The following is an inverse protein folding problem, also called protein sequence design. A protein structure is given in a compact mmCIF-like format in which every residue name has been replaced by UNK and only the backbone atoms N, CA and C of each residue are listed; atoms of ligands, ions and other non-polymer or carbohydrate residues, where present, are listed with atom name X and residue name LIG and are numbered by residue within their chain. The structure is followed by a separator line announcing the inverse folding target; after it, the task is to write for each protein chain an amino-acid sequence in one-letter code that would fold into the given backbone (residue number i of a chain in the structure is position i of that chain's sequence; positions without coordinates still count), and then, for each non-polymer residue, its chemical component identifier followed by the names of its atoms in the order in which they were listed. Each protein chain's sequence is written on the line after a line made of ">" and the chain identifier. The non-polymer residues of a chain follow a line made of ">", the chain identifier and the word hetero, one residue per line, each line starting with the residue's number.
data_IF_913858780301
#
_entry.id   IF_913858780301
#
_cell.length_a   1.000
_cell.length_b   1.000
_cell.length_c   1.000
_cell.angle_alpha   90.00
_cell.angle_beta   90.00
_cell.angle_gamma   90.00
#
_symmetry.space_group_name_H-M   'P 1'
#
loop_
_entity.id
_entity.type
_entity.pdbx_description
1 polymer ?
#
# COMPACT_ATOMS: atom_id res chain seq x y z
N UNK A 1 26.24 16.39 7.56
CA UNK A 1 25.31 14.75 7.36
C UNK A 1 25.41 14.05 6.18
N UNK A 2 26.53 13.57 6.35
CA UNK A 2 26.82 12.21 5.24
C UNK A 2 25.21 11.16 5.72
N UNK A 3 24.19 10.84 4.45
CA UNK A 3 23.53 9.93 3.81
C UNK A 3 24.49 9.33 3.42
N UNK A 4 25.03 8.19 4.24
CA UNK A 4 25.46 7.16 3.77
C UNK A 4 24.20 6.22 2.82
N UNK A 5 24.15 5.94 1.34
CA UNK A 5 23.44 5.33 1.04
C UNK A 5 24.41 4.44 0.32
N UNK A 6 23.84 3.00 1.12
CA UNK A 6 24.72 1.72 0.53
C UNK A 6 24.83 1.22 -0.85
N UNK A 7 26.23 0.96 -1.47
CA UNK A 7 26.28 0.76 -2.71
C UNK A 7 25.13 -0.22 -3.12
N UNK A 8 24.83 -1.82 -2.16
CA UNK A 8 23.62 -2.61 -2.66
C UNK A 8 22.28 -2.03 -2.47
N UNK A 9 22.02 -1.18 -1.77
CA UNK A 9 20.53 -0.36 -1.85
C UNK A 9 20.37 0.35 -3.28
N UNK A 10 21.86 1.04 -3.92
CA UNK A 10 21.91 1.28 -5.30
C UNK A 10 21.38 0.57 -6.29
N UNK A 11 22.48 -0.53 -5.93
CA UNK A 11 22.29 -1.74 -7.03
C UNK A 11 20.67 -2.26 -7.14
N UNK A 12 20.57 -2.79 -5.66
CA UNK A 12 19.23 -3.12 -5.82
C UNK A 12 17.90 -2.27 -6.58
N UNK A 13 18.04 -0.66 -6.52
CA UNK A 13 17.40 0.21 -7.12
C UNK A 13 17.49 -0.14 -8.55
N UNK A 14 18.60 -0.16 -9.05
CA UNK A 14 18.80 0.06 -10.43
C UNK A 14 18.66 -1.69 -11.00
N UNK A 15 18.67 -2.58 -10.55
CA UNK A 15 18.62 -3.65 -10.74
C UNK A 15 16.84 -4.20 -10.78
N UNK A 16 15.82 -3.27 -9.56
CA UNK A 16 15.05 -3.52 -9.73
C UNK A 16 14.40 -3.01 -11.29
N UNK A 17 14.48 -1.26 -11.25
CA UNK A 17 14.50 -0.91 -12.20
C UNK A 17 14.21 -1.11 -13.41
N UNK A 18 15.72 -1.68 -14.07
CA UNK A 18 15.87 -2.42 -15.30
C UNK A 18 15.78 -3.67 -15.29
N UNK A 19 15.21 -4.53 -14.58
CA UNK A 19 14.21 -5.48 -14.51
C UNK A 19 12.83 -5.35 -14.95
N UNK A 20 12.42 -4.35 -13.93
CA UNK A 20 10.43 -4.02 -13.83
C UNK A 20 10.49 -3.19 -15.59
N UNK A 21 11.11 -2.42 -16.28
CA UNK A 21 11.55 -1.35 -17.15
C UNK A 21 11.51 -2.86 -18.94
N UNK A 22 12.09 -3.92 -17.94
CA UNK A 22 12.50 -5.06 -19.72
C UNK A 22 10.70 -6.15 -19.39
N UNK A 23 10.43 -6.05 -18.43
CA UNK A 23 9.31 -7.06 -17.95
C UNK A 23 8.51 -6.50 -17.65
N UNK A 24 7.77 -5.37 -17.69
CA UNK A 24 6.30 -4.79 -17.87
C UNK A 24 5.47 -4.91 -18.93
N UNK A 25 6.42 -4.76 -19.95
CA UNK A 25 5.34 -4.79 -21.15
C UNK A 25 5.36 -6.17 -22.02
N UNK A 26 5.93 -7.26 -21.49
CA UNK A 26 5.43 -8.60 -21.50
C UNK A 26 4.57 -8.87 -20.27
N UNK A 27 4.87 -8.61 -19.25
CA UNK A 27 3.53 -8.59 -18.23
C UNK A 27 2.33 -7.96 -18.20
N UNK A 28 2.34 -6.49 -18.74
CA UNK A 28 1.06 -6.57 -19.29
C UNK A 28 0.47 -7.02 -20.63
N UNK A 29 1.36 -7.43 -21.49
CA UNK A 29 0.53 -8.13 -22.29
C UNK A 29 0.22 -9.56 -22.32
N UNK A 30 0.80 -10.35 -21.34
CA UNK A 30 -0.02 -11.55 -20.53
C UNK A 30 -1.11 -11.34 -19.51
N UNK A 31 -0.99 -9.90 -18.69
CA UNK A 31 -2.58 -9.55 -18.69
C UNK A 31 -4.08 -9.24 -19.44
N UNK A 32 -3.54 -8.95 -20.63
CA UNK A 32 -4.32 -8.55 -21.24
C UNK A 32 -5.16 -10.09 -21.65
N UNK A 33 -4.06 -11.03 -21.92
CA UNK A 33 -4.43 -12.29 -22.47
C UNK A 33 -5.00 -13.39 -22.19
N UNK A 34 -4.54 -13.03 -20.53
CA UNK A 34 -5.27 -13.69 -19.06
C UNK A 34 -6.81 -12.75 -19.03
N UNK A 35 -7.31 -12.26 -19.98
CA UNK A 35 -8.31 -11.34 -19.33
C UNK A 35 -8.94 -10.63 -17.68
N UNK A 36 -7.56 -10.34 -17.18
CA UNK A 36 -7.75 -10.12 -15.57
C UNK A 36 -7.80 -8.91 -15.70
N UNK A 37 -9.35 -8.54 -15.57
CA UNK A 37 -9.84 -7.38 -15.82
C UNK A 37 -10.27 -6.86 -14.46
N UNK A 38 -10.39 -5.67 -14.17
CA UNK A 38 -10.97 -5.30 -12.80
C UNK A 38 -12.63 -4.90 -13.44
N UNK A 39 -13.61 -5.82 -12.50
CA UNK A 39 -15.12 -5.73 -12.30
C UNK A 39 -15.25 -4.23 -11.19
N UNK A 40 -15.54 -3.11 -12.33
CA UNK A 40 -15.70 -2.10 -11.63
C UNK A 40 -17.49 -2.25 -10.46
N UNK A 41 -17.00 -1.71 -9.65
CA UNK A 41 -18.71 -1.84 -8.88
C UNK A 41 -19.62 -0.85 -9.27
N UNK A 42 -20.69 -1.69 -9.56
CA UNK A 42 -21.87 -0.89 -10.14
C UNK A 42 -22.31 0.04 -9.35
N UNK A 43 -21.91 0.72 -8.29
CA UNK A 43 -21.98 2.04 -7.50
C UNK A 43 -20.74 2.82 -7.84
N UNK A 44 -20.18 2.92 -8.43
CA UNK A 44 -19.40 3.72 -9.01
C UNK A 44 -19.45 4.04 -10.24
N UNK A 45 -20.31 4.18 -11.48
CA UNK A 45 -21.02 4.68 -12.36
C UNK A 45 -19.83 5.49 -13.26
N UNK A 46 -19.00 6.56 -12.88
CA UNK A 46 -17.95 7.27 -12.82
C UNK A 46 -16.28 6.56 -13.64
N UNK A 47 -16.43 5.25 -13.29
CA UNK A 47 -15.20 4.25 -13.86
C UNK A 47 -15.84 3.40 -14.79
N UNK A 48 -16.86 3.67 -15.17
CA UNK A 48 -17.02 3.03 -16.33
C UNK A 48 -16.30 3.00 -17.92
N UNK A 49 -15.34 4.36 -18.08
CA UNK A 49 -14.50 4.12 -18.99
C UNK A 49 -13.00 3.78 -18.11
N UNK A 50 -13.11 3.02 -17.08
CA UNK A 50 -11.94 2.31 -16.62
C UNK A 50 -12.26 0.52 -17.02
N UNK A 51 -13.28 0.53 -17.34
CA UNK A 51 -13.93 -0.88 -17.58
C UNK A 51 -13.10 -1.89 -18.72
N UNK A 52 -12.39 -3.02 -18.76
CA UNK A 52 -11.21 -3.43 -19.55
C UNK A 52 -9.88 -3.72 -19.21
N UNK A 53 -9.58 -2.27 -18.34
CA UNK A 53 -7.99 -2.01 -18.22
C UNK A 53 -7.47 -3.23 -17.15
N UNK A 54 -6.23 -3.50 -17.54
CA UNK A 54 -6.24 -5.01 -16.81
C UNK A 54 -5.35 -5.15 -15.21
N UNK A 55 -5.58 -5.19 -14.58
CA UNK A 55 -5.82 -5.10 -12.96
C UNK A 55 -4.27 -6.29 -12.55
N UNK A 56 -3.80 -6.60 -11.80
CA UNK A 56 -2.55 -7.17 -11.05
C UNK A 56 -0.86 -6.48 -11.56
N UNK A 57 -1.10 -5.37 -12.08
CA UNK A 57 0.29 -4.84 -12.33
C UNK A 57 1.40 -3.94 -10.88
N UNK A 58 0.85 -4.83 -10.11
CA UNK A 58 1.80 -5.02 -8.73
C UNK A 58 3.12 -6.08 -8.99
N UNK A 59 3.31 -7.25 -9.87
CA UNK A 59 3.84 -7.87 -10.54
C UNK A 59 4.91 -7.10 -11.14
N UNK A 60 4.80 -5.90 -11.63
CA UNK A 60 5.70 -5.06 -12.09
C UNK A 60 7.34 -4.36 -10.80
N UNK A 61 6.00 -4.31 -10.14
CA UNK A 61 6.72 -3.53 -8.86
C UNK A 61 7.75 -4.73 -8.04
N UNK A 62 6.92 -6.43 -7.84
CA UNK A 62 7.33 -7.16 -6.64
C UNK A 62 8.11 -7.72 -7.66
N UNK A 63 7.96 -8.31 -8.99
CA UNK A 63 9.02 -9.07 -9.83
C UNK A 63 10.56 -8.46 -9.84
N UNK A 64 10.67 -6.85 -10.01
CA UNK A 64 11.59 -6.40 -9.90
C UNK A 64 12.36 -6.46 -8.37
N UNK A 65 12.02 -6.48 -7.35
CA UNK A 65 12.19 -6.16 -6.06
C UNK A 65 12.47 -7.49 -5.77
N UNK A 66 12.08 -8.64 -6.28
CA UNK A 66 12.11 -10.17 -5.57
C UNK A 66 13.11 -10.20 -6.33
N UNK A 67 13.51 -10.18 -7.68
CA UNK A 67 14.73 -10.11 -7.98
C UNK A 67 15.94 -9.43 -7.79
N UNK A 68 15.99 -8.39 -7.39
CA UNK A 68 16.82 -6.93 -7.43
C UNK A 68 17.22 -7.91 -5.79
N UNK A 69 15.95 -8.28 -5.25
CA UNK A 69 16.72 -9.20 -3.70
C UNK A 69 17.49 -10.42 -3.47
N UNK A 70 17.64 -10.55 -4.36
CA UNK A 70 18.50 -11.73 -4.51
C UNK A 70 19.75 -11.79 -5.28
N UNK A 71 20.55 -10.33 -5.51
CA UNK A 71 21.70 -10.14 -5.15
C UNK A 71 22.39 -9.12 -4.12
N UNK A 72 21.44 -9.27 -2.91
CA UNK A 72 21.90 -8.45 -1.73
C UNK A 72 22.44 -9.63 -0.50
N UNK A 73 23.18 -9.09 0.10
CA UNK A 73 23.10 -10.11 1.29
C UNK A 73 22.06 -10.10 1.84
N UNK A 74 21.54 -11.44 1.91
CA UNK A 74 20.16 -11.65 3.36
C UNK A 74 20.56 -12.14 4.35
N UNK A 75 20.60 -11.27 5.20
CA UNK A 75 20.20 -11.42 6.67
C UNK A 75 18.90 -12.21 7.15
N UNK A 76 18.59 -13.02 8.27
CA UNK A 76 17.05 -13.68 8.39
C UNK A 76 16.18 -12.78 8.10
N UNK A 77 16.02 -11.75 8.77
CA UNK A 77 15.14 -10.73 8.94
C UNK A 77 14.75 -10.17 7.41
N UNK A 78 15.90 -10.37 6.51
CA UNK A 78 15.27 -10.19 5.34
C UNK A 78 14.43 -10.93 4.44
N UNK A 79 14.77 -12.60 4.74
CA UNK A 79 13.95 -13.20 4.26
C UNK A 79 12.90 -13.74 4.70
N UNK A 80 12.78 -13.50 6.05
CA UNK A 80 11.15 -12.97 6.79
C UNK A 80 10.27 -11.85 5.52
N UNK A 81 11.06 -10.85 5.62
CA UNK A 81 9.98 -9.83 4.86
C UNK A 81 9.70 -10.43 3.63
N UNK A 82 10.62 -10.76 2.87
CA UNK A 82 10.40 -11.14 1.31
C UNK A 82 9.12 -12.26 1.68
N UNK A 83 9.17 -13.08 2.13
CA UNK A 83 8.38 -14.16 2.62
C UNK A 83 7.01 -13.57 2.90
N UNK A 84 7.14 -12.75 3.90
CA UNK A 84 5.79 -12.09 4.02
C UNK A 84 5.17 -11.34 2.54
N UNK A 85 5.54 -10.68 1.96
CA UNK A 85 5.76 -10.31 0.76
C UNK A 85 5.06 -11.22 -0.40
N UNK A 86 5.53 -12.48 -0.48
CA UNK A 86 5.65 -13.71 -1.27
C UNK A 86 4.16 -14.06 -0.95
N UNK A 87 4.01 -14.15 0.51
CA UNK A 87 2.62 -14.45 0.59
C UNK A 87 1.11 -13.69 0.67
N UNK A 88 1.43 -12.30 0.81
CA UNK A 88 0.30 -11.82 0.94
C UNK A 88 -0.11 -11.50 -0.48
N UNK A 89 1.35 -11.45 -1.61
CA UNK A 89 1.05 -11.34 -3.66
C UNK A 89 0.04 -12.51 -3.57
N UNK A 90 0.43 -13.90 -3.23
CA UNK A 90 -0.48 -15.20 -3.68
C UNK A 90 -1.71 -15.01 -3.10
N UNK A 91 -2.06 -14.39 -1.66
CA UNK A 91 -3.77 -14.07 -1.40
C UNK A 91 -4.19 -12.94 -2.47
N UNK A 92 -3.34 -12.23 -2.79
CA UNK A 92 -3.89 -11.38 -3.70
C UNK A 92 -4.32 -11.81 -5.08
N UNK A 93 -3.10 -12.46 -5.39
CA UNK A 93 -3.25 -13.81 -6.57
C UNK A 93 -4.73 -14.45 -7.11
N UNK A 94 -4.93 -15.12 -5.61
CA UNK A 94 -6.02 -15.67 -5.39
C UNK A 94 -7.18 -14.68 -5.45
N UNK A 95 -6.73 -13.85 -5.03
CA UNK A 95 -8.75 -12.94 -4.68
C UNK A 95 -8.33 -12.45 -6.29
N UNK A 96 -7.44 -11.80 -6.85
CA UNK A 96 -7.91 -11.30 -8.42
C UNK A 96 -7.99 -11.99 -10.00
N UNK A 97 -7.48 -13.08 -9.35
CA UNK A 97 -7.42 -13.87 -10.77
C UNK A 97 -8.16 -15.45 -10.55
N UNK A 98 -7.56 -16.25 -9.25
CA UNK A 98 -7.78 -17.67 -9.24
C UNK A 98 -9.74 -17.79 -9.08
N UNK A 99 -10.19 -17.04 -8.01
CA UNK A 99 -11.00 -17.18 -7.92
C UNK A 99 -12.77 -16.57 -8.32
N UNK A 100 -12.23 -15.29 -8.96
CA UNK A 100 -12.99 -14.84 -10.26
C UNK A 100 -13.25 -15.78 -11.85
N UNK A 101 -12.09 -16.59 -11.67
CA UNK A 101 -11.75 -17.71 -13.06
C UNK A 101 -12.69 -19.11 -12.67
N UNK A 102 -12.07 -19.09 -11.46
CA UNK A 102 -13.07 -20.71 -10.61
C UNK A 102 -14.66 -20.30 -10.26
N UNK A 103 -14.84 -19.09 -9.99
CA UNK A 103 -16.64 -18.90 -9.35
C UNK A 103 -17.19 -18.18 -10.18
N UNK A 104 -17.31 -17.78 -11.51
CA UNK A 104 -18.06 -17.23 -12.11
C UNK A 104 -19.37 -16.39 -11.06
N UNK A 105 -19.11 -15.29 -11.35
CA UNK A 105 -20.22 -14.09 -10.48
C UNK A 105 -19.68 -13.97 -9.32
N UNK A 106 -18.44 -13.94 -8.52
CA UNK A 106 -17.56 -13.68 -7.65
C UNK A 106 -16.45 -13.02 -7.97
N UNK A 107 -16.33 -11.44 -7.32
CA UNK A 107 -15.23 -10.80 -7.91
C UNK A 107 -13.90 -11.56 -7.06
N UNK A 108 -13.69 -12.14 -5.83
CA UNK A 108 -12.93 -12.41 -5.68
C UNK A 108 -13.03 -13.23 -4.07
N UNK A 109 -11.93 -13.36 -3.14
CA UNK A 109 -12.35 -14.11 -2.17
C UNK A 109 -13.49 -13.20 -0.79
N UNK A 110 -14.03 -13.98 -0.26
CA UNK A 110 -14.59 -13.55 1.02
C UNK A 110 -13.97 -12.91 2.18
N UNK A 111 -14.31 -11.72 2.57
CA UNK A 111 -14.03 -10.97 3.66
C UNK A 111 -13.02 -12.16 5.55
N UNK A 112 -14.11 -13.06 5.62
CA UNK A 112 -13.19 -13.89 6.28
C UNK A 112 -12.75 -14.66 6.08
N UNK A 113 -12.30 -15.16 4.49
CA UNK A 113 -11.24 -16.18 3.78
C UNK A 113 -10.02 -15.60 3.94
N UNK A 114 -10.02 -13.86 3.39
CA UNK A 114 -9.31 -12.71 3.13
C UNK A 114 -8.14 -12.58 4.74
N UNK A 115 -9.01 -12.80 5.57
CA UNK A 115 -8.30 -12.35 7.46
C UNK A 115 -8.01 -12.91 7.19
N UNK A 116 -8.51 -14.52 7.06
CA UNK A 116 -8.29 -15.65 7.71
C UNK A 116 -6.43 -16.30 7.22
N UNK A 117 -6.90 -16.09 5.95
CA UNK A 117 -5.44 -16.37 5.08
C UNK A 117 -4.46 -14.99 5.18
N UNK A 118 -4.49 -13.98 5.39
CA UNK A 118 -3.50 -12.65 6.35
C UNK A 118 -3.13 -13.13 7.61
N UNK A 119 -3.85 -13.39 7.98
CA UNK A 119 -3.41 -14.01 10.08
C UNK A 119 -2.35 -15.08 9.54
N UNK A 120 -2.47 -15.87 8.63
CA UNK A 120 -1.62 -16.65 8.55
C UNK A 120 -0.53 -16.92 7.87
N UNK A 121 -0.64 -15.86 6.84
CA UNK A 121 0.88 -15.18 6.07
C UNK A 121 1.53 -14.41 6.58
N UNK A 122 0.67 -13.23 7.85
CA UNK A 122 1.51 -12.53 8.74
C UNK A 122 2.50 -13.80 10.19
N UNK A 123 1.54 -14.29 10.72
CA UNK A 123 1.78 -14.77 11.97
C UNK A 123 2.85 -16.17 11.76
N UNK A 124 2.80 -16.60 10.69
CA UNK A 124 4.18 -17.97 10.47
C UNK A 124 5.29 -17.50 10.62
N UNK A 125 5.78 -16.74 9.69
CA UNK A 125 7.06 -15.68 9.45
C UNK A 125 7.36 -14.82 10.91
N UNK A 126 6.15 -13.93 11.56
CA UNK A 126 6.49 -13.60 12.75
C UNK A 126 7.07 -14.77 13.79
N UNK A 127 6.16 -15.60 13.92
CA UNK A 127 6.51 -16.96 14.64
C UNK A 127 7.98 -17.38 14.21
N UNK A 128 8.51 -17.94 13.49
CA UNK A 128 9.51 -18.26 12.88
C UNK A 128 10.62 -17.15 13.32
N UNK A 129 10.19 -15.88 13.64
CA UNK A 129 11.51 -15.18 14.19
C UNK A 129 11.55 -14.89 15.56
N UNK A 130 10.66 -15.68 16.28
CA UNK A 130 10.49 -16.35 17.78
C UNK A 130 10.38 -14.65 18.01
N UNK A 131 9.17 -13.87 17.73
CA UNK A 131 8.60 -12.73 18.75
C UNK A 131 7.98 -12.94 19.50
N UNK A 132 8.59 -12.36 20.59
CA UNK A 132 7.97 -12.44 21.87
C UNK A 132 5.74 -12.46 21.78
N UNK A 133 5.06 -13.31 22.18
CA UNK A 133 3.48 -13.21 22.05
C UNK A 133 3.10 -11.71 21.63
N UNK A 134 3.19 -10.67 22.40
CA UNK A 134 2.17 -9.67 22.94
C UNK A 134 3.31 -8.84 21.65
N UNK A 135 4.66 -8.67 21.22
CA UNK A 135 4.63 -8.18 19.73
C UNK A 135 4.83 -9.01 18.86
N UNK A 136 4.21 -10.54 18.96
CA UNK A 136 3.57 -11.23 17.74
C UNK A 136 2.23 -10.43 17.35
N UNK A 137 1.37 -10.39 18.59
CA UNK A 137 -0.11 -10.03 17.83
C UNK A 137 -0.19 -8.42 17.80
N UNK A 138 0.99 -7.77 18.21
CA UNK A 138 0.94 -6.61 17.80
C UNK A 138 1.40 -6.13 16.56
N UNK A 139 2.02 -6.87 15.88
CA UNK A 139 2.62 -7.02 14.69
C UNK A 139 1.65 -7.62 13.45
N UNK A 140 0.88 -8.68 14.34
CA UNK A 140 0.24 -9.48 13.13
C UNK A 140 -0.95 -8.36 12.95
N UNK A 141 -1.08 -7.51 13.81
CA UNK A 141 -2.45 -6.63 13.89
C UNK A 141 -2.07 -5.70 13.10
N UNK A 142 -0.75 -5.08 13.31
CA UNK A 142 -0.49 -3.97 12.36
C UNK A 142 -0.15 -4.24 10.68
N UNK A 143 0.57 -5.70 10.52
CA UNK A 143 0.64 -5.98 9.19
C UNK A 143 -0.58 -5.96 7.97
N UNK A 144 -1.61 -6.23 9.06
CA UNK A 144 -3.28 -6.48 8.78
C UNK A 144 -3.63 -4.97 8.10
N UNK A 145 -3.46 -4.37 9.28
CA UNK A 145 -3.78 -2.93 9.25
C UNK A 145 -3.45 -2.83 7.69
N UNK A 146 -2.08 -2.14 8.06
CA UNK A 146 -1.28 -1.73 6.54
C UNK A 146 -1.63 -1.94 5.26
N UNK A 147 -1.74 -3.72 5.23
CA UNK A 147 -2.00 -4.82 4.29
C UNK A 147 -3.34 -3.99 3.53
N UNK A 148 -4.61 -3.79 4.66
CA UNK A 148 -5.91 -3.82 3.93
C UNK A 148 -6.08 -2.26 3.90
N UNK A 149 -5.03 -1.43 4.41
CA UNK A 149 -4.95 0.40 4.61
C UNK A 149 -4.28 0.33 3.23
N UNK A 150 -3.26 0.06 2.82
CA UNK A 150 -2.38 0.20 1.27
C UNK A 150 -3.48 -0.87 0.43
N UNK A 151 -4.34 -1.77 0.42
CA UNK A 151 -5.41 -1.72 -0.38
C UNK A 151 -6.14 -0.64 -0.89
N UNK A 152 -7.08 -0.31 0.13
CA UNK A 152 -8.16 0.80 -0.07
C UNK A 152 -7.62 1.80 -0.23
N UNK A 153 -5.70 1.94 -0.42
CA UNK A 153 -5.60 3.63 -1.37
C UNK A 153 -5.76 3.55 -3.13
N UNK A 154 -5.71 1.91 -3.07
CA UNK A 154 -5.68 1.31 -4.68
C UNK A 154 -6.75 1.67 -5.30
N UNK A 155 -7.82 2.89 -5.23
CA UNK A 155 -8.80 3.54 -5.56
C UNK A 155 -8.77 4.04 -7.10
N UNK A 156 -7.98 4.97 -7.19
CA UNK A 156 -7.34 6.01 -8.14
C UNK A 156 -6.36 5.69 -8.69
N UNK A 157 -6.66 6.62 -9.95
CA UNK A 157 -5.00 6.29 -11.19
C UNK A 157 -3.58 6.70 -10.56
N UNK A 158 -2.99 6.40 -10.43
CA UNK A 158 -1.42 6.60 -9.75
C UNK A 158 -1.67 6.59 -8.47
N UNK A 159 -2.41 7.10 -7.13
CA UNK A 159 -2.91 7.05 -5.68
C UNK A 159 -2.40 6.50 -5.02
N UNK A 160 -2.85 5.09 -4.97
CA UNK A 160 -1.57 4.04 -4.38
C UNK A 160 -0.04 3.81 -4.74
N UNK A 161 0.62 4.53 -5.77
CA UNK A 161 2.09 4.63 -6.27
C UNK A 161 2.57 5.84 -5.58
N UNK A 162 2.17 6.88 -5.81
CA UNK A 162 2.33 8.47 -5.55
C UNK A 162 2.69 8.06 -3.63
N UNK A 163 1.42 7.71 -3.03
CA UNK A 163 1.35 7.31 -1.36
C UNK A 163 2.80 6.64 -1.33
N UNK A 164 3.22 5.09 -1.90
CA UNK A 164 3.95 4.23 -1.30
C UNK A 164 5.10 5.53 -1.84
N UNK A 165 5.42 6.22 -2.78
CA UNK A 165 6.88 6.56 -3.05
C UNK A 165 7.28 7.40 -1.72
N UNK A 166 6.00 8.51 -1.41
CA UNK A 166 6.18 9.34 -0.20
C UNK A 166 6.74 8.57 0.72
N UNK A 167 6.08 6.77 1.33
CA UNK A 167 5.88 6.34 2.48
C UNK A 167 7.66 5.28 2.16
N UNK A 168 8.06 5.52 1.03
CA UNK A 168 9.51 5.01 0.89
C UNK A 168 10.89 5.96 1.29
N UNK A 169 10.03 6.90 0.94
CA UNK A 169 11.10 8.38 1.60
C UNK A 169 11.20 8.38 2.86
N UNK A 170 10.13 8.36 3.52
CA UNK A 170 9.66 8.59 4.69
C UNK A 170 10.43 7.55 5.49
N UNK A 171 10.53 6.21 5.13
CA UNK A 171 11.34 4.83 5.80
C UNK A 171 12.59 5.41 5.77
N UNK A 172 13.21 5.78 4.33
CA UNK A 172 14.78 5.89 4.20
C UNK A 172 15.21 7.00 5.15
N UNK A 173 14.53 7.93 5.57
CA UNK A 173 14.72 9.43 6.17
C UNK A 173 14.90 8.84 7.63
N UNK A 174 13.84 7.69 8.20
CA UNK A 174 13.73 7.07 9.69
C UNK A 174 14.93 6.49 10.15
N UNK A 175 14.84 5.51 8.94
CA UNK A 175 15.84 4.64 9.39
C UNK A 175 17.31 5.63 9.37
N UNK A 176 17.69 6.31 8.66
CA UNK A 176 18.81 6.99 8.09
C UNK A 176 19.28 7.73 9.56
N UNK A 177 18.34 8.93 9.82
CA UNK A 177 18.08 9.71 10.97
C UNK A 177 18.45 8.87 12.43
N UNK A 178 17.89 7.67 12.59
CA UNK A 178 18.17 6.93 13.56
C UNK A 178 19.47 6.11 13.93
N UNK A 179 20.17 6.47 12.84
CA UNK A 179 21.19 5.25 12.56
C UNK A 179 20.97 3.98 12.42
N UNK A 180 20.09 3.16 11.85
CA UNK A 180 19.77 1.61 11.56
C UNK A 180 19.73 1.35 10.50
N UNK A 181 20.47 1.96 9.90
CA UNK A 181 21.02 1.89 8.57
C UNK A 181 21.90 0.75 8.42
N UNK A 182 22.70 0.12 8.96
CA UNK A 182 23.42 -1.11 8.67
C UNK A 182 22.69 -2.53 9.09
N UNK A 183 21.85 -2.36 9.45
CA UNK A 183 20.94 -3.19 10.34
C UNK A 183 19.02 -3.31 10.12
N UNK A 184 18.99 -2.28 9.48
CA UNK A 184 17.87 -2.37 8.63
C UNK A 184 17.42 -2.92 7.10
N UNK A 185 16.65 -4.22 6.99
CA UNK A 185 16.92 -4.50 5.80
C UNK A 185 16.00 -3.70 4.63
N UNK A 186 16.72 -2.90 4.13
CA UNK A 186 16.62 -1.30 3.38
C UNK A 186 16.36 -2.01 1.66
N UNK A 187 17.41 -2.72 1.52
CA UNK A 187 17.34 -3.81 -0.06
C UNK A 187 16.31 -4.08 -0.82
N UNK A 188 14.97 -4.56 0.15
CA UNK A 188 13.72 -4.72 -0.39
C UNK A 188 12.81 -3.61 -1.05
N UNK A 189 12.97 -2.34 0.02
CA UNK A 189 12.19 -1.09 -0.01
C UNK A 189 12.98 -0.40 -1.63
N UNK A 190 14.17 -0.64 -1.26
CA UNK A 190 15.05 0.38 -2.49
C UNK A 190 14.92 -0.59 -4.43
N UNK A 191 14.88 -1.99 -3.88
CA UNK A 191 14.11 -2.64 -5.01
C UNK A 191 12.47 -2.40 -4.97
N UNK A 192 12.19 -2.37 -4.23
CA UNK A 192 10.78 -1.79 -4.55
C UNK A 192 10.27 -0.23 -4.97
N UNK A 193 11.39 1.20 -4.63
CA UNK A 193 11.22 1.86 -5.08
C UNK A 193 11.51 2.06 -6.51
N UNK A 194 12.38 1.11 -7.17
CA UNK A 194 12.86 1.31 -8.33
C UNK A 194 11.72 0.27 -9.45
N UNK A 195 11.02 -0.74 -9.28
CA UNK A 195 10.03 -1.35 -9.86
C UNK A 195 9.04 -0.70 -9.70
N UNK A 196 8.76 0.81 -8.73
CA UNK A 196 7.32 1.38 -8.66
C UNK A 196 7.60 2.68 -9.23
N UNK A 197 8.64 2.87 -9.89
CA UNK A 197 8.86 4.33 -10.95
C UNK A 197 8.04 3.88 -12.35
N UNK A 198 8.79 2.34 -12.69
CA UNK A 198 8.35 1.68 -14.27
C UNK A 198 6.82 1.61 -13.87
N UNK A 199 6.28 1.14 -12.63
CA UNK A 199 4.53 0.79 -12.56
C UNK A 199 4.07 2.29 -12.57
N UNK A 200 4.26 3.40 -11.99
CA UNK A 200 4.12 4.41 -12.40
C UNK A 200 3.73 5.15 -13.58
N UNK A 201 4.96 4.39 -14.74
CA UNK A 201 4.73 5.14 -15.62
C UNK A 201 3.59 4.25 -16.15
N UNK A 202 2.98 3.27 -16.07
CA UNK A 202 1.90 2.43 -16.70
C UNK A 202 0.27 2.78 -15.72
N UNK A 203 1.12 3.32 -14.78
CA UNK A 203 -0.10 3.52 -13.56
C UNK A 203 -0.63 5.11 -13.77
N UNK A 204 -0.32 5.78 -14.21
CA UNK A 204 -0.29 7.40 -14.86
C UNK A 204 -1.61 7.66 -15.03
N UNK A 205 -2.21 9.04 -15.14
CA UNK A 205 -3.84 9.13 -15.40
C UNK A 205 -4.24 8.89 -16.88
N UNK A 206 -4.97 8.15 -16.71
CA UNK A 206 -5.90 7.08 -17.69
C UNK A 206 -4.80 5.70 -17.70
N UNK A 207 -5.12 4.87 -16.57
CA UNK A 207 -4.06 3.82 -16.01
C UNK A 207 -4.04 2.72 -17.49
N UNK A 208 -3.12 2.43 -17.51
CA UNK A 208 -3.08 1.35 -18.40
C UNK A 208 -2.73 -0.48 -17.50
N UNK A 209 -2.86 0.09 -16.41
CA UNK A 209 -2.83 -1.07 -15.42
C UNK A 209 -2.93 -0.64 -13.93
N UNK A 210 -3.86 -1.31 -13.22
CA UNK A 210 -3.96 -1.00 -12.22
C UNK A 210 -3.32 -2.20 -11.40
N UNK A 211 -2.92 -1.60 -10.03
CA UNK A 211 -1.92 -2.62 -8.90
C UNK A 211 -2.80 -3.72 -8.58
N UNK A 212 -3.75 -4.16 -8.71
CA UNK A 212 -4.37 -4.72 -7.92
C UNK A 212 -4.26 -5.64 -6.55
N UNK A 213 -4.99 -6.42 -5.64
CA UNK A 213 -5.20 -7.16 -5.00
C UNK A 213 -3.29 -7.47 -4.56
N UNK A 214 -3.07 -8.33 -5.78
CA UNK A 214 -1.48 -9.13 -6.04
C UNK A 214 -0.27 -7.80 -5.71
N UNK A 215 -0.49 -6.69 -5.71
CA UNK A 215 0.66 -5.44 -5.54
C UNK A 215 0.14 -5.11 -3.99
N UNK A 216 -1.02 -4.54 -3.84
CA UNK A 216 -1.53 -3.67 -3.12
C UNK A 216 -1.21 -4.29 -1.32
N UNK A 217 -1.23 -5.41 -1.65
CA UNK A 217 -1.33 -6.40 -0.13
C UNK A 217 0.07 -7.00 0.34
N UNK A 218 0.81 -7.22 -0.23
CA UNK A 218 1.88 -7.88 -0.04
C UNK A 218 2.99 -6.17 0.17
N UNK A 219 2.41 -5.41 -0.31
CA UNK A 219 3.29 -3.59 -0.65
C UNK A 219 2.68 -3.25 0.95
N UNK A 220 1.13 -3.25 0.95
CA UNK A 220 0.78 -2.61 2.54
C UNK A 220 1.54 -3.75 3.47
N UNK A 221 1.53 -5.18 3.65
CA UNK A 221 2.08 -6.17 4.52
C UNK A 221 3.50 -6.06 4.63
N UNK A 222 4.23 -5.76 3.38
CA UNK A 222 5.59 -5.30 4.24
C UNK A 222 6.07 -3.93 4.68
N UNK A 223 5.16 -3.10 4.09
CA UNK A 223 5.65 -1.75 5.29
C UNK A 223 4.83 -1.71 7.25
N UNK A 224 4.02 -2.79 7.16
CA UNK A 224 3.42 -3.19 8.06
C UNK A 224 4.66 -3.60 8.74
N UNK A 225 5.23 -4.90 8.02
CA UNK A 225 6.41 -5.51 8.85
C UNK A 225 7.36 -4.35 9.47
N UNK A 226 7.64 -3.09 8.95
CA UNK A 226 8.88 -2.36 8.87
C UNK A 226 8.51 -2.37 10.51
N UNK A 227 7.54 -1.87 11.44
CA UNK A 227 6.78 -1.69 13.24
C UNK A 227 7.98 -3.13 13.59
N UNK A 228 7.84 -4.22 13.30
CA UNK A 228 7.88 -5.85 13.58
C UNK A 228 10.23 -5.41 13.67
N UNK A 229 10.37 -4.98 12.31
CA UNK A 229 11.49 -5.30 12.20
C UNK A 229 12.83 -3.57 12.94
N UNK A 230 11.78 -2.99 13.10
CA UNK A 230 12.14 -1.84 13.98
C UNK A 230 12.42 -2.55 15.46
N UNK A 231 11.56 -2.98 16.14
CA UNK A 231 11.20 -4.11 17.57
C UNK A 231 12.72 -4.90 17.43
N UNK A 232 12.69 -5.61 16.27
CA UNK A 232 14.19 -6.89 16.21
C UNK A 232 15.52 -6.41 15.77
N UNK A 233 15.72 -5.36 15.48
CA UNK A 233 17.19 -4.43 15.14
C UNK A 233 17.89 -4.21 16.61
N UNK A 234 18.96 -4.93 16.48
CA UNK A 234 19.68 -4.40 17.96
C UNK A 234 20.71 -3.22 17.30
N UNK A 235 20.95 -1.79 18.06
CA UNK A 235 21.92 -0.99 18.02
C UNK A 235 23.26 -1.70 18.19
N UNK A 236 23.82 -1.25 17.15
CA UNK A 236 25.43 -2.09 16.64
C UNK A 236 26.38 -1.84 17.84
N UNK A 237 26.20 -0.35 18.16
CA UNK A 237 27.29 0.03 19.80
C UNK A 237 27.08 -0.78 21.08
N UNK A 238 26.08 -1.98 20.81
CA UNK A 238 26.09 -2.51 22.26
C UNK A 238 25.64 -1.83 23.18
N UNK A 239 24.91 -1.00 23.20
CA UNK A 239 24.09 0.12 24.41
C UNK A 239 22.83 -0.57 24.57
N UNK A 240 22.86 -1.98 24.17
CA UNK A 240 21.38 -3.13 24.35
C UNK A 240 20.08 -2.69 23.18
N UNK A 241 19.03 -3.33 23.13
CA UNK A 241 18.06 -3.31 22.44
C UNK A 241 17.41 -2.47 22.08
N UNK A 242 17.41 -1.68 21.40
CA UNK A 242 16.89 -0.26 20.75
C UNK A 242 15.35 -0.04 21.45
N UNK A 243 15.00 1.37 21.92
CA UNK A 243 13.83 1.17 22.72
C UNK A 243 12.76 1.43 21.21
N UNK A 244 12.07 0.45 21.24
CA UNK A 244 10.72 0.56 20.28
C UNK A 244 9.67 1.49 20.20
N UNK A 245 9.58 2.01 21.55
CA UNK A 245 8.65 3.15 21.80
C UNK A 245 9.27 4.29 21.39
N UNK A 246 10.39 4.75 21.25
CA UNK A 246 10.82 5.91 20.30
C UNK A 246 10.09 6.01 19.03
N UNK A 247 10.25 4.93 18.22
CA UNK A 247 9.55 4.47 16.77
C UNK A 247 8.34 4.72 16.78
N UNK A 248 7.21 4.58 17.84
CA UNK A 248 5.86 4.08 17.65
C UNK A 248 5.34 5.80 16.75
N UNK A 249 5.94 7.16 17.26
CA UNK A 249 5.12 7.93 17.40
C UNK A 249 5.78 8.06 15.53
N UNK A 250 6.96 8.05 16.01
CA UNK A 250 7.56 8.33 13.88
C UNK A 250 6.65 7.49 13.06
N UNK A 251 6.05 6.22 13.60
CA UNK A 251 6.26 5.21 12.48
C UNK A 251 4.10 5.64 12.20
N UNK A 252 3.54 6.01 13.43
CA UNK A 252 1.99 6.35 13.35
C UNK A 252 2.03 7.61 12.45
N UNK A 253 2.82 8.80 12.40
CA UNK A 253 3.12 9.55 11.69
C UNK A 253 2.96 9.33 10.31
N UNK A 254 3.76 8.48 10.16
CA UNK A 254 4.47 8.30 8.85
C UNK A 254 2.98 7.51 8.16
N UNK A 255 2.32 6.89 9.06
CA UNK A 255 1.44 5.97 8.46
C UNK A 255 -0.20 6.59 8.65
N UNK A 256 -0.06 7.87 8.91
CA UNK A 256 -1.65 8.53 8.85
C UNK A 256 -1.99 8.41 7.69
N UNK A 257 -1.58 8.68 6.42
CA UNK A 257 -2.81 8.43 5.37
C UNK A 257 -3.43 7.18 5.09
N UNK A 258 -2.49 5.84 5.53
CA UNK A 258 -3.20 4.85 5.27
C UNK A 258 -4.35 4.53 6.38
N UNK A 259 -3.92 5.46 7.76
CA UNK A 259 -4.77 5.03 8.51
C UNK A 259 -6.35 5.62 8.13
N UNK A 260 -6.07 7.00 7.84
CA UNK A 260 -7.03 8.07 7.06
C UNK A 260 -7.99 7.31 6.45
N UNK A 261 -7.34 6.19 5.33
CA UNK A 261 -8.27 5.50 4.27
C UNK A 261 -8.63 4.20 4.75
N UNK A 262 -8.06 3.29 5.98
CA UNK A 262 -8.88 2.04 6.84
C UNK A 262 -9.69 2.85 7.55
N UNK A 263 -9.54 3.49 8.69
CA UNK A 263 -10.25 3.47 9.94
C UNK A 263 -11.63 4.27 9.24
N UNK A 264 -12.11 4.70 8.50
CA UNK A 264 -13.51 5.45 8.02
C UNK A 264 -14.37 4.23 7.75
N UNK A 265 -13.58 3.36 6.89
CA UNK A 265 -14.65 2.11 6.78
C UNK A 265 -15.31 1.04 7.52
N UNK A 266 -14.67 0.57 8.91
CA UNK A 266 -15.14 -0.08 9.22
C UNK A 266 -16.19 0.45 10.80
N UNK A 267 -15.69 1.90 10.87
CA UNK A 267 -16.78 3.30 11.39
C UNK A 267 -18.01 3.31 11.04
N UNK A 268 -18.08 3.67 9.33
CA UNK A 268 -18.76 4.20 8.48
C UNK A 268 -19.73 2.66 8.70
N UNK A 269 -19.51 1.39 8.50
CA UNK A 269 -20.32 0.52 8.63
C UNK A 269 -20.94 -0.10 10.17
N UNK A 270 -20.07 0.40 10.93
CA UNK A 270 -20.94 0.45 12.48
C UNK A 270 -22.07 1.58 12.54
N UNK A 271 -21.43 2.45 12.25
CA UNK A 271 -22.47 3.61 12.74
C UNK A 271 -23.60 3.96 11.44
N UNK A 272 -23.68 3.00 9.91
CA UNK A 272 -24.88 2.32 9.50
C UNK A 272 -26.26 1.42 10.28
N UNK A 273 -24.81 0.29 10.66
CA UNK A 273 -25.81 -1.01 10.96
C UNK A 273 -26.72 -0.11 12.35
N UNK A 274 -25.45 0.51 13.13
CA UNK A 274 -26.38 0.60 14.90
C UNK A 274 -26.99 1.58 14.94
N UNK A 275 -27.25 3.08 14.27
CA UNK A 275 -27.38 4.60 14.02
C UNK A 275 -28.10 4.82 12.90
N UNK A 276 -28.28 3.55 11.90
CA UNK A 276 -29.07 4.24 10.88
C UNK A 276 -28.49 5.63 10.04
N UNK A 277 -27.04 6.04 10.82
CA UNK A 277 -26.67 7.41 9.76
C UNK A 277 -25.19 7.00 9.04
N UNK A 278 -25.12 7.83 8.14
CA UNK A 278 -23.69 8.02 8.15
C UNK A 278 -22.92 8.75 8.46
N UNK A 279 -21.15 8.68 8.98
CA UNK A 279 -20.29 9.49 9.40
C UNK A 279 -19.88 10.12 8.48
N UNK A 280 -19.65 9.34 7.14
CA UNK A 280 -18.78 9.89 6.22
C UNK A 280 -19.34 10.04 4.49
N UNK A 281 -19.23 11.09 4.17
CA UNK A 281 -20.45 11.03 2.36
C UNK A 281 -19.68 9.81 2.13
N UNK A 282 -18.50 9.36 1.86
CA UNK A 282 -17.90 8.31 1.41
C UNK A 282 -16.92 7.64 1.95
N UNK A 283 -16.78 6.29 1.77
CA UNK A 283 -15.72 5.72 2.45
C UNK A 283 -14.98 4.35 1.21
N UNK A 284 -13.65 4.63 1.25
CA UNK A 284 -12.52 5.28 2.23
C UNK A 284 -12.55 6.48 1.44
N UNK A 285 -11.85 7.53 2.00
CA UNK A 285 -11.74 8.82 2.36
C UNK A 285 -11.69 9.45 0.89
N UNK A 286 -11.02 9.26 -0.05
CA UNK A 286 -10.32 9.76 -1.23
C UNK A 286 -11.45 9.77 -1.97
N UNK A 287 -12.40 8.74 -2.26
CA UNK A 287 -13.57 8.87 -2.44
C UNK A 287 -14.66 9.66 -2.56
N UNK A 288 -14.73 10.45 -0.98
CA UNK A 288 -15.34 11.70 -0.77
C UNK A 288 -14.79 12.95 -1.50
N UNK A 289 -13.74 12.74 -2.38
CA UNK A 289 -13.56 14.12 -2.81
C UNK A 289 -13.92 14.44 -4.58
N UNK A 290 -14.15 12.95 -4.68
CA UNK A 290 -14.43 12.77 -6.04
C UNK A 290 -15.57 13.62 -6.83
N UNK A 291 -15.53 13.54 -8.16
CA UNK A 291 -16.58 14.73 -8.66
C UNK A 291 -17.95 13.62 -8.22
N UNK A 292 -19.38 14.06 -8.13
CA UNK A 292 -20.76 13.59 -8.46
C UNK A 292 -20.81 13.29 -9.97
N UNK A 293 -20.71 11.86 -10.19
CA UNK A 293 -21.29 11.48 -11.44
C UNK A 293 -22.53 11.56 -11.50
N UNK A 294 -23.35 11.08 -13.22
CA UNK A 294 -24.79 10.87 -13.18
C UNK A 294 -24.80 9.37 -12.95
N UNK A 295 -25.90 8.97 -12.52
CA UNK A 295 -26.30 8.01 -11.96
C UNK A 295 -26.62 6.80 -13.41
N UNK A 296 -27.09 5.59 -13.76
CA UNK A 296 -27.52 5.16 -14.93
C UNK A 296 -28.66 5.95 -15.29
N UNK A 297 -29.02 6.07 -16.28
CA UNK A 297 -30.65 6.89 -16.63
C UNK A 297 -30.77 8.49 -16.19
N UNK A 298 -29.93 8.81 -15.31
CA UNK A 298 -29.58 10.41 -14.83
C UNK A 298 -29.11 11.00 -16.10
N UNK A 299 -29.67 12.46 -16.40
CA UNK A 299 -29.03 13.51 -17.01
C UNK A 299 -28.40 14.50 -16.44
N UNK A 300 -28.05 15.45 -16.81
CA UNK A 300 -27.19 16.51 -15.76
C UNK A 300 -28.37 17.59 -15.65
N UNK A 301 -29.76 17.60 -15.80
CA UNK A 301 -30.68 18.35 -15.87
C UNK A 301 -31.64 17.33 -14.84
N UNK A 302 -31.08 16.20 -14.60
CA UNK A 302 -32.52 15.62 -13.41
C UNK A 302 -32.26 15.86 -12.07
N UNK A 303 -33.45 16.33 -11.51
CA UNK A 303 -33.60 16.77 -10.08
C UNK A 303 -32.94 16.33 -9.15
N UNK A 304 -32.84 14.83 -9.28
CA UNK A 304 -31.95 14.28 -8.04
C UNK A 304 -30.48 14.24 -8.69
N UNK A 305 -29.91 14.46 -9.29
CA UNK A 305 -28.76 15.02 -9.95
C UNK A 305 -28.22 16.29 -9.71
N UNK A 306 -29.03 17.44 -10.09
CA UNK A 306 -28.72 18.78 -9.63
C UNK A 306 -28.97 18.62 -7.89
N UNK A 307 -29.99 18.14 -7.41
CA UNK A 307 -29.76 17.84 -5.64
C UNK A 307 -28.93 17.89 -5.27
N UNK A 308 -27.93 16.77 -5.91
CA UNK A 308 -26.98 16.02 -5.18
C UNK A 308 -25.75 16.49 -4.98
N UNK A 309 -25.84 17.59 -6.40
CA UNK A 309 -24.71 18.74 -6.65
C UNK A 309 -24.47 19.28 -5.66
N UNK A 310 -25.62 20.23 -5.48
CA UNK A 310 -26.09 21.16 -4.91
C UNK A 310 -25.65 21.01 -3.56
N UNK A 311 -26.28 19.60 -2.83
CA UNK A 311 -25.98 19.56 -1.57
C UNK A 311 -24.79 18.95 -0.87
N UNK A 312 -23.66 18.86 -1.62
CA UNK A 312 -22.46 18.11 -1.80
C UNK A 312 -21.76 19.21 -1.24
N UNK A 313 -20.46 19.13 -0.46
CA UNK A 313 -19.36 19.60 -0.08
C UNK A 313 -18.64 20.60 -1.36
N UNK A 314 -18.78 21.83 -1.28
CA UNK A 314 -17.61 22.30 -2.51
C UNK A 314 -16.12 21.50 -2.79
N UNK A 315 -15.83 21.24 -2.03
CA UNK A 315 -14.24 20.23 -1.69
C UNK A 315 -14.92 18.34 -2.84
N UNK A 316 -16.26 18.58 -2.77
CA UNK A 316 -16.40 16.69 -3.19
C UNK A 316 -16.78 16.60 -4.95
N UNK A 317 -15.65 18.13 -5.78
CA UNK A 317 -15.98 18.02 -6.83
C UNK A 317 -14.16 17.86 -7.54
N UNK A 318 -13.50 17.04 -6.82
CA UNK A 318 -12.22 17.35 -7.36
C UNK A 318 -11.84 16.67 -8.56
N UNK A 319 -11.26 16.65 -9.21
CA UNK A 319 -10.76 15.75 -10.98
C UNK A 319 -9.96 14.73 -9.79
N UNK A 320 -10.06 13.72 -10.75
CA UNK A 320 -8.67 12.49 -9.70
C UNK A 320 -7.41 13.00 -9.81
N UNK A 321 -7.05 13.71 -10.95
CA UNK A 321 -5.46 14.21 -10.86
C UNK A 321 -4.86 15.16 -9.45
N UNK A 322 -6.20 15.99 -8.82
CA UNK A 322 -6.30 17.01 -7.92
C UNK A 322 -5.87 16.20 -6.72
N UNK A 323 -6.90 15.03 -6.51
CA UNK A 323 -7.03 14.30 -5.44
C UNK A 323 -5.86 13.30 -4.82
N UNK A 324 -5.02 13.07 -6.26
CA UNK A 324 -4.25 12.08 -6.14
C UNK A 324 -2.37 12.90 -5.72
N UNK A 325 -2.74 14.23 -6.40
CA UNK A 325 -1.54 15.61 -5.55
C UNK A 325 -1.85 15.46 -3.77
N UNK A 326 -2.92 15.70 -3.74
CA UNK A 326 -3.10 16.62 -2.73
C UNK A 326 -2.59 15.26 -1.46
N UNK A 327 -3.43 13.92 -1.86
CA UNK A 327 -2.89 12.66 -0.64
C UNK A 327 -1.30 12.44 -1.10
N UNK A 328 -0.77 12.65 -2.43
CA UNK A 328 0.58 12.58 -2.00
C UNK A 328 1.35 13.41 -1.42
N UNK A 329 1.23 14.96 -1.25
CA UNK A 329 1.98 15.99 -0.52
C UNK A 329 1.56 15.73 0.97
N UNK A 330 0.02 14.98 0.61
CA UNK A 330 -0.03 14.85 2.55
C UNK A 330 0.84 13.62 3.22
N UNK A 331 0.60 12.66 2.28
CA UNK A 331 2.17 11.78 2.54
C UNK A 331 3.24 12.17 2.91
N UNK A 332 4.05 12.89 2.07
CA UNK A 332 5.13 13.28 1.76
C UNK A 332 5.16 14.35 3.57
N UNK A 333 4.08 15.59 3.45
CA UNK A 333 4.31 15.71 5.33
C UNK A 333 4.20 15.01 6.15
N UNK A 334 3.27 13.90 5.74
CA UNK A 334 3.52 13.15 7.04
C UNK A 334 5.11 12.64 7.16
N UNK A 335 5.26 12.03 6.11
CA UNK A 335 6.86 11.79 6.00
C UNK A 335 7.60 12.06 6.89
N UNK A 336 8.16 13.95 6.28
CA UNK A 336 8.75 14.32 7.26
C UNK A 336 8.72 14.68 8.61
N UNK A 337 7.50 15.01 8.70
CA UNK A 337 7.10 15.38 10.32
C UNK A 337 8.11 13.58 10.79
N UNK A 338 7.52 12.85 10.49
CA UNK A 338 7.78 11.39 10.94
C UNK A 338 9.43 11.48 10.67
N UNK A 339 9.85 12.05 9.92
CA UNK A 339 11.83 11.89 10.15
C UNK A 339 11.93 13.29 10.96
N UNK A 340 11.39 14.01 11.19
CA UNK A 340 12.05 15.28 11.78
C UNK A 340 11.70 14.54 13.92
N UNK A 341 10.48 13.81 13.81
CA UNK A 341 10.42 13.42 15.43
C UNK A 341 11.02 12.01 15.85
N UNK A 342 11.51 11.26 14.91
CA UNK A 342 12.46 10.79 14.47
C UNK A 342 14.28 11.10 14.93
N UNK A 343 14.41 12.30 14.08
CA UNK A 343 15.58 12.61 14.66
C UNK A 343 15.71 13.24 16.05
N UNK A 344 14.88 13.55 16.46
CA UNK A 344 14.71 14.58 17.71
C UNK A 344 14.58 13.68 19.46
N UNK A 345 14.28 12.28 18.56
CA UNK A 345 13.60 10.93 19.45
C UNK A 345 15.52 10.54 19.69
N UNK A 346 16.41 10.85 19.25
CA UNK A 346 18.03 10.48 19.31
C UNK A 346 18.73 11.07 19.95
N UNK A 347 18.07 12.14 19.90
CA UNK A 347 19.27 13.58 20.47
C UNK A 347 19.01 14.11 21.87
N UNK A 348 18.06 13.04 22.37
CA UNK A 348 17.42 13.56 23.96
C UNK A 348 18.07 12.56 24.66
#
# INVERSE_FOLDING_TARGET
>A
MNIPIHPEDLKAFWIAFVVSALLSKPILNLLIKAKSRQTVSSHLEGHATKQGTPTMGGFIILVGMFIASLFGEAPFMYGLLLLIGALFALIGFFDDYVVPRMMPGKRGLGWKQKIAMQLLAAGVPMALAGADPLILGLSIFWILFCANAFNFTDGLDGLAGTILLGQLIGLIGITSVQGMRASFPLVPFFGMLGGLLVFLYWNAPKARVFMGDVGSLPIGAMLGAVWFLFTSVRVRDGSGPYEPLRLVVPVLIWSIPMICELVPVPLQVFSVKVFKKKLFPFTPIHHAFEEIKLKAGETEGSESYIVRKRTSPRWAHWPETRIVFTFAIFQLLCSMLAITVAYFSVNK
#
